data_IF_390427458040
#
_entry.id   IF_390427458040
#
_cell.length_a   1.000
_cell.length_b   1.000
_cell.length_c   1.000
_cell.angle_alpha   90.00
_cell.angle_beta   90.00
_cell.angle_gamma   90.00
#
_symmetry.space_group_name_H-M   'P 1'
#
loop_
_entity.id
_entity.type
_entity.pdbx_description
1 polymer ?
#
# COMPACT_ATOMS: atom_id res chain seq x y z
N UNK A 1 23.18 28.65 9.58
CA UNK A 1 22.33 27.65 9.40
C UNK A 1 21.20 26.99 9.35
N UNK A 2 20.77 27.75 8.33
CA UNK A 2 18.87 26.75 8.25
C UNK A 2 18.84 25.21 8.02
N UNK A 3 18.49 25.03 9.16
CA UNK A 3 18.11 23.40 9.23
C UNK A 3 16.83 23.28 8.48
N UNK A 4 16.48 23.06 7.00
CA UNK A 4 15.54 22.55 6.27
C UNK A 4 15.03 21.39 6.70
N UNK A 5 14.42 21.04 7.44
CA UNK A 5 13.77 19.68 8.15
C UNK A 5 12.77 19.12 7.26
N UNK A 6 13.22 19.17 6.20
CA UNK A 6 11.94 18.24 5.03
C UNK A 6 12.37 16.73 5.24
N UNK A 7 11.65 16.28 6.00
CA UNK A 7 11.34 15.06 6.75
C UNK A 7 10.24 14.67 6.41
N UNK A 8 10.11 13.87 5.35
CA UNK A 8 9.23 13.45 4.49
C UNK A 8 9.01 11.48 5.35
N UNK A 9 7.85 10.69 5.99
CA UNK A 9 8.01 9.59 6.54
C UNK A 9 7.11 8.42 5.79
N UNK A 10 8.22 7.29 5.86
CA UNK A 10 7.02 6.03 5.60
C UNK A 10 6.06 6.09 5.73
N UNK A 11 5.09 5.05 5.45
CA UNK A 11 3.69 4.90 5.77
C UNK A 11 3.48 4.07 7.08
N UNK A 12 4.41 3.44 7.29
CA UNK A 12 4.89 2.86 8.45
C UNK A 12 4.58 4.00 9.69
N UNK A 13 5.72 4.81 9.70
CA UNK A 13 5.68 5.74 10.31
C UNK A 13 4.79 6.68 10.53
N UNK A 14 3.84 7.08 9.50
CA UNK A 14 2.47 7.68 9.80
C UNK A 14 1.97 7.08 10.47
N UNK A 15 1.78 5.57 10.14
CA UNK A 15 0.62 4.78 11.20
C UNK A 15 1.08 4.60 12.64
N UNK A 16 2.43 4.63 12.81
CA UNK A 16 2.65 4.75 13.99
C UNK A 16 2.18 6.11 14.43
N UNK A 17 2.35 7.31 14.42
CA UNK A 17 2.11 8.28 14.74
C UNK A 17 0.53 8.63 14.77
N UNK A 18 -0.07 8.35 13.68
CA UNK A 18 -1.73 8.26 14.16
C UNK A 18 -2.07 7.56 15.89
N UNK A 19 -1.46 6.43 15.59
CA UNK A 19 -1.78 5.08 16.66
C UNK A 19 -1.12 6.37 17.88
N UNK A 20 -0.52 6.65 18.09
CA UNK A 20 -0.22 7.64 19.24
C UNK A 20 -0.73 9.03 19.34
N UNK A 21 -0.89 9.82 18.48
CA UNK A 21 -0.94 10.90 18.88
C UNK A 21 -2.73 11.44 18.06
N UNK A 22 -3.29 10.57 17.36
CA UNK A 22 -3.88 10.34 16.21
C UNK A 22 -5.76 10.93 17.10
N UNK A 23 -5.50 10.59 18.78
CA UNK A 23 -6.82 10.95 19.37
C UNK A 23 -6.53 12.43 19.40
N UNK A 24 -5.95 12.65 19.43
CA UNK A 24 -5.90 14.25 20.01
C UNK A 24 -5.49 15.08 18.88
N UNK A 25 -4.98 15.09 17.86
CA UNK A 25 -4.36 15.66 16.89
C UNK A 25 -4.79 15.14 15.56
N UNK A 26 -5.62 16.22 14.81
CA UNK A 26 -5.70 15.49 13.88
C UNK A 26 -4.61 15.38 12.62
N UNK A 27 -4.84 14.73 11.81
CA UNK A 27 -3.32 14.00 10.92
C UNK A 27 -3.45 14.30 9.50
N UNK A 28 -3.08 15.42 8.99
CA UNK A 28 -3.08 15.41 7.20
C UNK A 28 -1.96 14.87 6.82
N UNK A 29 -2.46 14.07 5.67
CA UNK A 29 -1.07 12.63 5.07
C UNK A 29 -1.30 13.50 3.68
N UNK A 30 0.26 14.00 2.93
CA UNK A 30 0.50 14.65 2.00
C UNK A 30 1.19 14.26 1.22
N UNK A 31 1.27 13.17 0.04
CA UNK A 31 2.04 12.69 -0.87
C UNK A 31 1.96 11.94 -2.21
N UNK A 32 2.62 11.99 -2.79
CA UNK A 32 2.20 11.35 -4.19
C UNK A 32 0.97 10.25 -4.81
N UNK A 33 0.33 10.25 -5.50
CA UNK A 33 -1.21 9.65 -5.94
C UNK A 33 -0.53 8.26 -5.72
N UNK A 34 -1.20 7.44 -5.49
CA UNK A 34 -0.89 5.94 -5.31
C UNK A 34 -0.19 5.28 -4.73
N UNK A 35 0.53 6.16 -3.12
CA UNK A 35 1.24 5.57 -2.41
C UNK A 35 0.96 4.70 -1.43
N UNK A 36 -0.73 4.76 -1.21
CA UNK A 36 -0.99 3.90 -0.69
C UNK A 36 -1.61 4.36 0.79
N UNK A 37 -2.16 5.78 0.58
CA UNK A 37 -2.29 6.20 2.12
C UNK A 37 -4.14 5.69 2.22
N UNK A 38 -4.71 5.52 1.46
CA UNK A 38 -6.29 4.80 1.36
C UNK A 38 -5.82 3.34 1.97
N UNK A 39 -4.98 2.81 1.65
CA UNK A 39 -4.53 1.36 2.25
C UNK A 39 -4.12 1.55 3.68
N UNK A 40 -3.48 2.08 4.57
CA UNK A 40 -3.22 2.39 5.61
C UNK A 40 -4.55 2.92 6.27
N UNK A 41 -5.23 3.49 5.89
CA UNK A 41 -6.76 3.80 6.24
C UNK A 41 -7.28 2.36 6.96
N UNK A 42 -6.89 1.47 5.70
CA UNK A 42 -7.96 -0.14 5.71
C UNK A 42 -7.54 -0.73 6.91
N UNK A 43 -6.13 -0.56 6.84
CA UNK A 43 -5.03 -1.47 7.87
C UNK A 43 -5.55 -0.56 9.53
N UNK A 44 -5.38 0.48 9.66
CA UNK A 44 -5.92 1.20 10.96
C UNK A 44 -7.30 0.43 11.69
N UNK A 45 -8.21 0.79 10.23
CA UNK A 45 -9.34 0.12 11.18
C UNK A 45 -9.26 -1.33 11.47
N UNK A 46 -8.85 -2.14 10.76
CA UNK A 46 -8.13 -3.54 10.69
C UNK A 46 -7.81 -3.98 12.35
N UNK A 47 -6.67 -2.91 12.46
CA UNK A 47 -5.85 -3.03 13.71
C UNK A 47 -6.75 -2.62 14.73
N UNK A 48 -7.40 -1.77 14.66
CA UNK A 48 -7.82 -1.10 15.96
C UNK A 48 -9.01 -1.77 16.48
N UNK A 49 -10.03 -2.38 15.62
CA UNK A 49 -11.57 -2.38 15.08
C UNK A 49 -12.39 -1.55 15.11
N UNK A 50 -12.08 -0.31 14.86
CA UNK A 50 -12.60 0.88 15.30
C UNK A 50 -13.53 0.74 13.86
N UNK A 51 -14.75 1.77 13.55
CA UNK A 51 -15.81 1.56 12.89
C UNK A 51 -14.87 2.91 12.22
N UNK A 52 -14.66 2.25 10.60
CA UNK A 52 -14.28 2.62 9.71
C UNK A 52 -15.13 4.10 8.91
N UNK A 53 -14.84 4.88 8.50
CA UNK A 53 -15.53 6.01 8.40
C UNK A 53 -14.54 6.77 6.90
N UNK A 54 -15.03 6.47 5.74
CA UNK A 54 -14.49 6.93 4.78
C UNK A 54 -15.17 8.16 4.21
N UNK A 55 -14.28 9.27 4.05
CA UNK A 55 -15.14 10.43 3.10
C UNK A 55 -14.62 10.82 1.85
N UNK A 56 -14.90 11.02 1.14
CA UNK A 56 -14.36 11.12 -0.31
C UNK A 56 -15.13 12.92 -0.70
N UNK A 57 -13.93 13.34 -0.59
CA UNK A 57 -14.64 15.19 -0.59
C UNK A 57 -15.19 15.33 -1.73
N UNK A 58 -14.55 15.04 -3.01
CA UNK A 58 -14.80 15.42 -4.05
C UNK A 58 -16.37 15.20 -4.73
N UNK A 59 -16.57 13.57 -3.93
CA UNK A 59 -18.01 13.15 -4.00
C UNK A 59 -19.09 13.07 -3.07
N UNK A 60 -18.81 14.06 -1.97
CA UNK A 60 -19.67 14.47 -1.18
C UNK A 60 -20.28 15.45 -1.07
N UNK A 61 -21.87 14.94 -0.52
CA UNK A 61 -22.50 16.40 -0.96
C UNK A 61 -23.34 16.94 0.80
N UNK A 62 -23.85 17.81 0.86
CA UNK A 62 -24.32 18.76 2.29
C UNK A 62 -24.86 17.29 2.82
N UNK A 63 -26.19 17.13 1.73
CA UNK A 63 -27.26 15.50 2.37
C UNK A 63 -26.49 14.42 3.13
N UNK A 64 -24.87 14.02 2.10
CA UNK A 64 -24.27 13.34 2.70
C UNK A 64 -23.81 13.28 3.99
N UNK A 65 -23.93 14.61 4.65
CA UNK A 65 -22.95 14.56 5.82
C UNK A 65 -24.42 14.49 7.01
N UNK A 66 -25.38 15.06 6.52
CA UNK A 66 -26.91 15.04 7.42
C UNK A 66 -27.60 16.07 7.18
N UNK A 67 -29.04 15.91 7.09
CA UNK A 67 -29.90 16.58 6.77
C UNK A 67 -30.42 17.33 8.07
N UNK A 68 -30.63 18.53 8.03
CA UNK A 68 -31.15 19.65 8.97
C UNK A 68 -32.89 19.67 9.07
N UNK A 69 -33.32 19.04 10.17
CA UNK A 69 -34.66 18.90 10.45
C UNK A 69 -35.15 19.53 11.55
N UNK A 70 -36.41 20.50 11.20
CA UNK A 70 -36.95 21.55 12.40
C UNK A 70 -37.98 20.65 12.80
N UNK A 71 -37.45 21.34 14.57
CA UNK A 71 -38.53 20.61 15.61
C UNK A 71 -39.14 21.82 15.75
N UNK A 72 -40.77 21.64 15.75
CA UNK A 72 -41.53 22.58 15.52
C UNK A 72 -42.21 23.48 16.68
N UNK A 73 -41.97 22.63 18.08
CA UNK A 73 -42.57 22.37 19.41
C UNK A 73 -41.41 23.70 20.10
N UNK A 74 -39.78 23.31 20.15
CA UNK A 74 -38.75 23.76 20.32
C UNK A 74 -38.31 25.14 19.41
N UNK A 75 -38.98 25.12 18.38
CA UNK A 75 -38.13 26.15 17.34
C UNK A 75 -36.64 26.20 16.93
N UNK A 76 -36.54 24.97 17.24
CA UNK A 76 -34.97 24.50 16.29
C UNK A 76 -34.52 23.77 15.86
N UNK A 77 -33.42 23.76 15.14
CA UNK A 77 -33.27 22.95 13.49
C UNK A 77 -32.19 21.63 14.70
N UNK A 78 -32.14 20.40 14.42
CA UNK A 78 -31.44 19.38 14.69
C UNK A 78 -30.75 18.96 13.13
N UNK A 79 -29.53 18.61 13.61
CA UNK A 79 -29.06 17.69 12.26
C UNK A 79 -29.16 16.22 12.66
N UNK A 80 -29.91 15.92 11.24
CA UNK A 80 -29.62 14.07 11.61
C UNK A 80 -28.89 13.86 11.20
N UNK A 81 -27.48 13.19 11.54
CA UNK A 81 -26.50 12.49 10.87
C UNK A 81 -26.46 11.18 9.84
N UNK A 82 -25.81 10.90 8.72
CA UNK A 82 -26.07 9.90 7.94
C UNK A 82 -25.65 8.81 8.90
N UNK A 83 -26.54 7.89 9.03
CA UNK A 83 -26.35 6.57 9.29
C UNK A 83 -25.27 5.47 8.87
N UNK A 84 -24.88 5.59 7.94
CA UNK A 84 -23.58 5.10 7.05
C UNK A 84 -22.17 5.36 8.06
N UNK A 85 -22.52 6.60 8.47
CA UNK A 85 -21.29 6.96 8.91
C UNK A 85 -21.56 6.68 10.45
N UNK A 86 -22.34 6.56 11.03
CA UNK A 86 -22.71 6.07 12.14
C UNK A 86 -22.10 7.44 13.34
N UNK A 87 -22.09 8.56 13.24
CA UNK A 87 -21.83 9.28 14.23
C UNK A 87 -22.60 9.25 15.10
N UNK A 88 -23.59 9.67 15.22
CA UNK A 88 -24.78 9.09 16.68
C UNK A 88 -24.05 7.82 17.19
N UNK A 89 -23.82 6.81 16.85
CA UNK A 89 -23.84 5.60 17.74
C UNK A 89 -22.49 5.73 18.92
N UNK A 90 -21.41 7.05 19.21
CA UNK A 90 -20.86 7.40 19.98
C UNK A 90 -19.53 6.09 20.68
N UNK A 91 -19.50 5.19 19.37
CA UNK A 91 -18.12 4.44 19.15
C UNK A 91 -16.96 5.01 18.76
N UNK A 92 -15.51 4.97 19.25
CA UNK A 92 -14.65 4.64 18.96
C UNK A 92 -14.18 4.59 17.04
N UNK A 93 -14.19 5.67 16.16
CA UNK A 93 -13.66 5.59 15.11
C UNK A 93 -12.92 5.54 14.25
N UNK A 94 -12.17 5.50 13.15
CA UNK A 94 -10.76 5.75 12.61
C UNK A 94 -11.62 6.51 11.26
N UNK A 95 -11.79 7.81 11.19
CA UNK A 95 -12.62 8.64 10.23
C UNK A 95 -11.22 9.31 9.49
N UNK A 96 -11.30 8.85 7.55
CA UNK A 96 -10.41 9.14 7.24
C UNK A 96 -11.59 10.08 5.57
N UNK A 97 -10.64 11.27 5.36
CA UNK A 97 -11.02 12.12 4.44
C UNK A 97 -10.20 12.55 3.54
N UNK A 98 -10.61 11.86 2.51
CA UNK A 98 -9.72 11.98 1.06
C UNK A 98 -10.05 12.61 0.37
N UNK A 99 -8.86 13.38 -0.36
CA UNK A 99 -8.80 14.79 -1.10
C UNK A 99 -9.51 15.89 0.00
N UNK A 100 -9.38 16.08 0.51
CA UNK A 100 -9.37 17.18 2.07
C UNK A 100 -9.75 18.50 1.28
N UNK A 101 -8.91 18.75 0.58
CA UNK A 101 -8.88 19.64 -0.21
C UNK A 101 -8.85 20.31 -1.84
N UNK A 102 -9.88 19.07 -2.10
CA UNK A 102 -10.60 19.29 -3.08
C UNK A 102 -12.07 18.85 -3.12
N UNK A 103 -12.47 19.36 -1.97
CA UNK A 103 -14.09 19.43 -1.90
C UNK A 103 -15.43 19.44 -3.00
N UNK A 104 -16.06 18.91 -3.14
CA UNK A 104 -17.61 18.77 -3.65
C UNK A 104 -17.72 21.26 -3.96
N UNK A 105 -18.13 21.12 -2.78
CA UNK A 105 -18.37 22.41 -2.49
C UNK A 105 -17.61 22.95 -1.08
N UNK A 106 -17.06 24.22 -1.05
CA UNK A 106 -16.86 25.08 0.14
C UNK A 106 -17.76 25.05 1.55
N UNK A 107 -19.24 24.61 1.30
CA UNK A 107 -19.94 24.21 2.12
C UNK A 107 -19.95 22.87 2.86
N UNK A 108 -19.72 21.52 1.99
CA UNK A 108 -18.95 20.42 2.28
C UNK A 108 -17.85 20.79 3.63
N UNK A 109 -16.86 21.42 3.28
CA UNK A 109 -15.46 21.39 3.92
C UNK A 109 -15.80 22.34 5.21
N UNK A 110 -16.23 23.35 4.95
CA UNK A 110 -16.78 24.02 6.10
C UNK A 110 -17.68 23.06 7.29
N UNK A 111 -18.54 22.12 6.79
CA UNK A 111 -18.91 20.95 8.05
C UNK A 111 -18.09 19.91 8.16
N UNK A 112 -17.19 19.95 7.14
CA UNK A 112 -16.28 18.71 7.67
C UNK A 112 -14.85 19.69 9.06
N UNK A 113 -14.54 21.04 8.92
CA UNK A 113 -13.97 21.26 9.87
C UNK A 113 -13.98 21.66 11.06
N UNK A 114 -14.90 21.69 11.57
CA UNK A 114 -14.91 20.77 13.07
C UNK A 114 -14.50 19.87 13.62
N UNK A 115 -14.80 18.88 12.76
CA UNK A 115 -13.97 17.21 12.85
C UNK A 115 -12.37 17.41 13.59
N UNK A 116 -11.66 18.90 12.80
CA UNK A 116 -10.45 18.35 13.00
C UNK A 116 -9.83 18.85 14.15
N UNK A 117 -10.42 20.17 14.52
CA UNK A 117 -9.71 21.00 16.00
C UNK A 117 -10.93 20.21 16.81
N UNK A 118 -12.17 20.55 16.76
CA UNK A 118 -13.36 20.40 17.67
C UNK A 118 -13.89 18.74 17.99
N UNK A 119 -13.55 17.97 17.44
CA UNK A 119 -13.85 16.39 17.04
C UNK A 119 -15.35 16.14 17.29
N UNK A 120 -16.26 17.43 16.33
CA UNK A 120 -17.54 16.85 16.35
C UNK A 120 -18.18 17.30 14.71
N UNK A 121 -19.23 17.70 14.88
CA UNK A 121 -19.50 16.44 12.82
C UNK A 121 -21.49 17.43 13.86
N UNK A 122 -21.46 18.53 13.08
CA UNK A 122 -22.87 19.40 13.84
C UNK A 122 -23.02 19.35 15.46
N UNK A 123 -23.87 19.23 16.00
CA UNK A 123 -24.21 19.33 17.24
C UNK A 123 -23.63 17.82 18.29
N UNK A 124 -22.68 16.35 17.42
CA UNK A 124 -22.32 15.74 17.90
C UNK A 124 -21.11 15.72 17.98
N UNK A 125 -20.32 15.18 19.42
CA UNK A 125 -19.49 14.82 19.26
C UNK A 125 -18.69 13.48 18.84
N UNK A 126 -17.32 13.79 18.91
CA UNK A 126 -17.21 12.02 18.42
C UNK A 126 -16.78 10.97 20.00
N UNK A 127 -16.36 10.15 19.52
CA UNK A 127 -15.33 9.12 21.05
C UNK A 127 -14.20 9.86 21.15
N UNK A 128 -13.87 9.82 22.53
CA UNK A 128 -12.19 10.25 22.51
C UNK A 128 -11.45 9.82 21.92
N UNK A 129 -11.72 8.67 21.89
CA UNK A 129 -10.60 7.38 20.88
C UNK A 129 -10.81 7.19 19.72
N UNK A 130 -11.72 8.58 18.91
CA UNK A 130 -11.43 8.38 17.53
C UNK A 130 -10.38 9.04 16.71
N UNK A 131 -9.72 8.27 15.72
CA UNK A 131 -9.00 9.02 14.77
C UNK A 131 -9.47 10.33 13.90
N UNK A 132 -9.03 11.21 13.36
CA UNK A 132 -9.19 11.80 12.18
C UNK A 132 -8.55 12.07 11.60
N UNK A 133 -8.04 11.65 10.15
CA UNK A 133 -7.33 11.37 9.13
C UNK A 133 -7.72 12.15 7.88
N UNK A 134 -6.48 12.97 7.60
CA UNK A 134 -7.09 13.75 6.08
C UNK A 134 -6.04 13.40 5.37
N UNK A 135 -6.17 13.28 3.99
CA UNK A 135 -5.39 13.28 2.98
C UNK A 135 -5.39 14.41 1.54
N UNK A 136 -4.19 14.14 1.18
CA UNK A 136 -3.70 15.32 -0.27
C UNK A 136 -2.75 14.61 -0.73
N UNK A 137 -2.96 15.52 -2.35
CA UNK A 137 -1.93 14.97 -2.91
C UNK A 137 -0.79 16.30 -2.66
N UNK A 138 0.72 16.17 -3.43
CA UNK A 138 1.51 17.36 -3.76
C UNK A 138 0.83 18.47 -4.44
N UNK A 139 1.05 19.89 -4.14
CA UNK A 139 1.11 20.74 -4.70
C UNK A 139 1.54 21.01 -6.21
N UNK A 140 2.97 20.31 -6.53
CA UNK A 140 3.52 19.89 -7.47
C UNK A 140 3.55 18.46 -8.50
N UNK A 141 2.17 18.13 -8.16
CA UNK A 141 1.89 16.89 -9.21
C UNK A 141 0.87 17.80 -9.85
N UNK A 142 0.30 19.29 -10.24
CA UNK A 142 -0.68 19.68 -10.74
C UNK A 142 -2.35 19.30 -10.60
N UNK A 143 -2.81 18.79 -9.56
CA UNK A 143 -3.45 18.42 -9.13
C UNK A 143 -4.13 18.79 -7.45
N UNK A 144 -3.17 18.79 -6.31
CA UNK A 144 -3.23 19.70 -5.21
C UNK A 144 -3.76 20.77 -5.21
N UNK A 145 -4.35 21.42 -4.01
CA UNK A 145 -4.69 22.71 -4.26
C UNK A 145 -4.72 22.91 -2.57
N UNK A 146 -3.85 24.19 -2.18
CA UNK A 146 -3.30 24.56 -0.85
C UNK A 146 -4.33 24.64 -0.16
N UNK A 147 -3.99 23.63 0.52
CA UNK A 147 -4.92 24.20 2.19
C UNK A 147 -4.56 25.25 2.72
N UNK A 148 -5.60 25.90 3.17
CA UNK A 148 -5.62 27.40 3.38
C UNK A 148 -5.09 27.78 4.76
N UNK A 149 -4.52 28.80 5.26
CA UNK A 149 -3.94 29.19 6.42
C UNK A 149 -4.69 28.27 7.57
N UNK A 150 -6.13 28.98 8.08
CA UNK A 150 -7.08 28.41 8.82
C UNK A 150 -7.20 26.87 9.02
N UNK A 151 -6.99 25.94 8.27
CA UNK A 151 -7.04 24.58 8.19
C UNK A 151 -5.85 23.80 8.59
N UNK A 152 -4.68 24.61 8.20
CA UNK A 152 -2.70 24.37 8.21
C UNK A 152 -3.06 24.14 9.89
N UNK A 153 -3.67 25.47 11.10
CA UNK A 153 -3.35 25.68 12.17
C UNK A 153 -4.59 24.38 12.88
N UNK A 154 -4.89 23.00 12.05
CA UNK A 154 -5.91 22.66 12.93
C UNK A 154 -5.38 21.57 12.41
N UNK A 155 -4.59 20.83 11.56
CA UNK A 155 -4.16 19.48 11.87
C UNK A 155 -2.87 19.55 11.79
N UNK A 156 -1.95 18.24 11.94
CA UNK A 156 -0.32 17.71 12.16
C UNK A 156 -0.18 17.68 10.18
N UNK A 157 0.52 18.11 10.06
CA UNK A 157 1.09 18.11 8.56
C UNK A 157 1.87 16.75 8.46
N UNK A 158 2.02 15.89 7.66
CA UNK A 158 2.72 14.93 7.41
C UNK A 158 3.14 14.64 6.03
N UNK A 159 4.44 15.04 5.84
CA UNK A 159 4.88 14.53 4.32
C UNK A 159 5.01 13.14 4.30
N UNK A 160 4.33 12.18 2.92
CA UNK A 160 4.28 10.88 3.43
C UNK A 160 5.55 10.48 2.02
N UNK A 161 6.52 9.42 1.84
CA UNK A 161 6.76 9.66 0.92
C UNK A 161 6.48 7.71 0.39
N UNK A 162 6.78 7.67 -0.98
CA UNK A 162 6.58 6.29 -1.44
C UNK A 162 7.40 5.21 -0.75
N UNK A 163 7.09 4.45 -1.05
CA UNK A 163 7.56 3.01 -0.32
C UNK A 163 9.16 2.79 -1.21
N UNK A 164 9.68 2.11 -0.64
CA UNK A 164 11.01 1.68 -0.86
C UNK A 164 10.95 0.43 -2.19
N UNK A 165 11.76 0.33 -2.46
CA UNK A 165 11.36 -1.08 -3.62
C UNK A 165 11.61 -2.43 -2.36
N UNK A 166 12.23 -2.13 -1.54
CA UNK A 166 12.24 -3.50 -0.46
C UNK A 166 10.85 -3.29 0.66
N UNK A 167 10.20 -1.86 0.68
CA UNK A 167 8.92 -1.98 1.42
C UNK A 167 8.08 -2.64 0.81
N UNK A 168 8.16 -2.29 -0.49
CA UNK A 168 7.00 -3.05 -1.58
C UNK A 168 6.99 -4.77 -1.70
N UNK A 169 8.05 -4.40 -1.53
CA UNK A 169 8.77 -6.67 -1.69
C UNK A 169 7.95 -7.51 -0.22
N UNK A 170 8.48 -7.12 0.46
CA UNK A 170 7.95 -6.90 1.71
C UNK A 170 6.38 -6.50 2.22
N UNK A 171 5.72 -5.80 1.98
CA UNK A 171 4.44 -5.92 1.53
C UNK A 171 3.46 -6.50 0.65
N UNK A 172 4.05 -6.87 -0.56
CA UNK A 172 3.70 -7.54 -1.43
C UNK A 172 3.74 -9.18 -1.35
N UNK A 173 4.66 -9.28 -0.63
CA UNK A 173 4.93 -10.75 -0.57
C UNK A 173 3.90 -10.94 0.89
N UNK A 174 3.63 -10.47 1.95
CA UNK A 174 2.83 -10.21 2.84
C UNK A 174 1.01 -10.65 2.31
N UNK A 175 0.63 -9.94 0.98
CA UNK A 175 -0.35 -9.66 0.38
C UNK A 175 -0.12 -11.04 -0.29
N UNK A 176 0.18 -11.04 -0.81
CA UNK A 176 0.26 -12.53 -1.66
C UNK A 176 0.39 -12.22 -3.32
N UNK A 177 1.11 -10.94 -3.47
CA UNK A 177 1.23 -10.02 -5.02
C UNK A 177 2.15 -11.28 -5.77
N UNK A 178 1.79 -11.05 -7.00
CA UNK A 178 2.11 -12.29 -7.88
C UNK A 178 3.69 -12.44 -8.08
N UNK A 179 4.35 -13.20 -7.86
CA UNK A 179 6.00 -13.26 -7.65
C UNK A 179 6.93 -12.78 -8.55
N UNK A 180 6.33 -12.80 -9.85
CA UNK A 180 6.90 -11.96 -11.34
C UNK A 180 6.54 -10.57 -10.76
N UNK A 181 5.91 -9.94 -10.51
CA UNK A 181 5.81 -8.74 -10.47
C UNK A 181 6.55 -8.36 -8.74
N UNK A 182 7.16 -9.01 -7.83
CA UNK A 182 8.22 -8.52 -7.10
C UNK A 182 9.51 -8.90 -7.40
N UNK A 183 9.44 -10.13 -8.25
CA UNK A 183 10.90 -10.05 -8.80
C UNK A 183 11.26 -9.00 -10.05
N UNK A 184 10.13 -8.42 -10.59
CA UNK A 184 10.02 -7.57 -11.58
C UNK A 184 10.28 -5.99 -10.85
N UNK A 185 9.88 -5.72 -9.73
CA UNK A 185 9.97 -4.44 -8.66
C UNK A 185 11.93 -4.54 -8.23
N UNK A 186 11.96 -5.99 -7.82
CA UNK A 186 12.99 -5.90 -7.22
C UNK A 186 14.62 -5.65 -8.27
N UNK A 187 14.75 -5.88 -9.23
CA UNK A 187 15.17 -5.76 -10.22
C UNK A 187 15.20 -4.69 -11.02
N UNK A 188 13.94 -3.86 -11.24
CA UNK A 188 14.17 -2.65 -11.34
C UNK A 188 13.53 -1.29 -10.22
N UNK A 189 14.11 -1.26 -9.31
CA UNK A 189 14.08 -0.27 -8.04
C UNK A 189 13.37 1.22 -8.98
N UNK A 190 13.74 1.79 -10.04
CA UNK A 190 13.28 3.09 -10.34
C UNK A 190 11.53 3.01 -10.50
N UNK A 191 10.88 1.85 -10.60
CA UNK A 191 9.48 2.06 -11.11
C UNK A 191 8.73 2.56 -9.47
N UNK A 192 9.76 2.18 -8.28
CA UNK A 192 9.32 2.93 -7.45
C UNK A 192 10.23 4.63 -6.40
N UNK A 193 10.53 4.76 -8.15
CA UNK A 193 11.11 6.18 -7.36
C UNK A 193 10.22 7.01 -7.61
N UNK A 194 10.87 8.63 -6.82
CA UNK A 194 9.17 9.61 -6.90
C UNK A 194 10.06 10.65 -7.83
N UNK A 195 9.06 11.01 -8.73
CA UNK A 195 9.23 11.93 -9.97
C UNK A 195 9.61 13.60 -8.91
N UNK A 196 9.62 13.67 -7.88
CA UNK A 196 10.35 14.84 -7.41
C UNK A 196 11.72 14.57 -7.37
N UNK A 197 12.60 13.48 -7.42
CA UNK A 197 13.83 13.32 -7.43
C UNK A 197 14.46 13.97 -8.85
N UNK A 198 15.16 14.76 -9.37
CA UNK A 198 15.55 15.55 -10.69
C UNK A 198 16.28 14.26 -11.67
N UNK A 199 16.63 13.21 -11.03
CA UNK A 199 17.34 11.53 -11.97
C UNK A 199 16.12 11.24 -12.25
N UNK A 200 15.26 11.32 -12.17
CA UNK A 200 14.02 10.83 -12.34
C UNK A 200 13.31 11.13 -13.27
N UNK A 201 13.74 12.39 -14.18
CA UNK A 201 12.49 13.23 -15.01
C UNK A 201 12.68 12.24 -16.59
N UNK A 202 13.34 11.60 -16.73
CA UNK A 202 12.89 10.78 -17.66
C UNK A 202 12.76 9.40 -17.58
N UNK A 203 12.40 9.00 -16.25
CA UNK A 203 11.87 7.50 -16.00
C UNK A 203 10.41 7.71 -16.59
N UNK A 204 10.10 6.65 -17.65
CA UNK A 204 8.72 6.62 -18.13
C UNK A 204 7.95 5.03 -17.40
N UNK A 205 8.48 5.34 -16.40
CA UNK A 205 7.90 3.77 -15.63
C UNK A 205 6.56 4.73 -14.63
N UNK A 206 7.03 5.74 -14.19
CA UNK A 206 6.63 6.48 -12.75
C UNK A 206 5.96 7.75 -13.83
N UNK A 207 4.78 8.27 -12.68
CA UNK A 207 3.91 9.07 -12.91
C UNK A 207 4.60 10.38 -13.36
N UNK A 208 4.71 11.37 -14.05
CA UNK A 208 5.30 12.51 -14.59
C UNK A 208 4.20 13.55 -14.62
N UNK A 209 4.12 14.72 -13.56
CA UNK A 209 3.26 15.59 -13.67
C UNK A 209 3.27 16.56 -14.64
N UNK A 210 4.39 16.88 -16.20
CA UNK A 210 4.65 17.10 -17.08
C UNK A 210 3.98 16.98 -17.71
N UNK A 211 4.21 15.73 -18.12
CA UNK A 211 3.82 14.69 -19.27
C UNK A 211 2.19 13.98 -19.71
N UNK A 212 1.54 14.04 -19.87
CA UNK A 212 0.41 13.04 -20.17
C UNK A 212 0.80 11.66 -20.21
N UNK A 213 0.11 11.16 -19.01
CA UNK A 213 0.27 9.92 -19.40
C UNK A 213 -1.50 8.85 -19.12
N UNK A 214 -1.85 7.75 -19.39
CA UNK A 214 -2.55 7.35 -19.71
C UNK A 214 -2.49 6.37 -18.48
N UNK A 215 -1.31 5.87 -17.60
CA UNK A 215 -1.20 5.19 -17.00
C UNK A 215 0.21 4.81 -16.28
N UNK A 216 0.54 4.89 -15.13
CA UNK A 216 1.97 4.63 -14.72
C UNK A 216 2.22 3.76 -13.45
N UNK A 217 3.63 3.63 -13.35
CA UNK A 217 3.61 2.38 -12.22
C UNK A 217 3.71 3.23 -10.83
N UNK A 218 2.76 2.81 -10.10
CA UNK A 218 2.88 3.08 -8.31
C UNK A 218 2.69 2.00 -7.60
N UNK A 219 1.92 2.09 -6.17
CA UNK A 219 1.69 0.90 -5.07
C UNK A 219 0.66 0.45 -5.50
N UNK A 220 -0.19 1.45 -5.71
CA UNK A 220 -2.11 1.05 -6.08
C UNK A 220 -1.60 -0.03 -7.65
N UNK A 221 -1.37 1.08 -8.76
CA UNK A 221 -0.90 0.03 -10.22
C UNK A 221 -0.36 -1.02 -9.64
N UNK A 222 0.02 -1.15 -8.98
CA UNK A 222 0.95 -2.78 -8.70
C UNK A 222 0.31 -3.33 -8.04
N UNK A 223 -0.61 -3.32 -7.34
CA UNK A 223 -1.69 -3.90 -6.83
C UNK A 223 -2.27 -4.55 -7.98
N UNK A 224 -3.00 -3.66 -8.43
CA UNK A 224 -3.91 -4.05 -9.56
C UNK A 224 -3.62 -4.81 -10.23
N UNK A 225 -1.86 -5.01 -11.13
CA UNK A 225 -1.25 -5.65 -11.64
C UNK A 225 -0.76 -6.52 -11.19
N UNK A 226 -0.53 -7.09 -10.40
CA UNK A 226 -0.64 -8.33 -9.53
C UNK A 226 -1.94 -9.27 -9.46
N UNK A 227 -3.10 -8.56 -9.10
CA UNK A 227 -4.03 -9.24 -9.42
C UNK A 227 -4.68 -9.72 -10.59
N UNK A 228 -4.39 -9.02 -11.92
CA UNK A 228 -4.37 -8.96 -12.87
C UNK A 228 -3.32 -10.49 -13.52
N UNK A 229 -2.36 -10.25 -12.95
CA UNK A 229 -0.97 -11.94 -13.32
C UNK A 229 -1.51 -12.68 -12.51
N UNK A 230 -2.07 -12.45 -11.19
CA UNK A 230 -2.79 -14.18 -10.50
C UNK A 230 -4.29 -14.57 -11.41
N UNK A 231 -4.44 -14.04 -12.60
CA UNK A 231 -5.61 -14.39 -13.11
C UNK A 231 -5.29 -14.59 -14.59
N UNK A 232 -4.02 -14.56 -15.08
CA UNK A 232 -3.37 -14.34 -16.21
C UNK A 232 -3.77 -15.53 -17.15
N UNK A 233 -3.55 -16.73 -16.70
CA UNK A 233 -4.27 -18.08 -17.36
C UNK A 233 -5.75 -18.15 -17.98
N UNK A 234 -6.71 -17.04 -17.06
CA UNK A 234 -7.98 -16.91 -17.19
C UNK A 234 -8.11 -16.57 -18.50
N UNK A 235 -7.63 -15.65 -18.99
CA UNK A 235 -7.52 -14.50 -20.05
C UNK A 235 -6.60 -14.90 -21.47
N UNK A 236 -7.16 -13.75 -22.29
CA UNK A 236 -6.16 -14.56 -23.43
C UNK A 236 -5.32 -13.36 -23.25
N UNK A 237 -3.88 -13.86 -24.08
CA UNK A 237 -2.31 -12.71 -24.39
C UNK A 237 -2.59 -11.36 -24.51
N UNK A 238 -3.43 -11.28 -25.30
CA UNK A 238 -3.91 -9.60 -25.93
C UNK A 238 -4.18 -8.94 -24.83
N UNK A 239 -5.53 -9.68 -23.91
CA UNK A 239 -6.24 -9.43 -23.32
C UNK A 239 -5.49 -8.88 -21.55
N UNK A 240 -4.33 -9.66 -21.46
CA UNK A 240 -3.36 -9.69 -20.56
C UNK A 240 -2.52 -8.52 -20.67
N UNK A 241 -2.07 -8.03 -21.98
CA UNK A 241 -0.97 -7.09 -22.19
C UNK A 241 -1.81 -5.75 -22.53
N UNK A 242 -3.25 -5.44 -22.78
CA UNK A 242 -3.96 -4.42 -22.77
C UNK A 242 -4.08 -4.00 -21.36
N UNK A 243 -4.53 -4.85 -20.55
CA UNK A 243 -4.81 -5.06 -18.86
C UNK A 243 -3.63 -4.07 -18.32
N UNK A 244 -2.54 -4.88 -18.70
CA UNK A 244 -1.21 -4.61 -18.13
C UNK A 244 -1.11 -3.32 -18.58
N UNK A 245 -0.69 -2.86 -19.71
CA UNK A 245 -0.55 -1.43 -20.56
C UNK A 245 -1.25 -0.40 -19.90
N UNK A 246 -2.96 -0.56 -19.76
CA UNK A 246 -3.84 0.33 -19.16
C UNK A 246 -4.13 0.29 -17.73
N UNK A 247 -3.11 -0.70 -16.87
CA UNK A 247 -3.21 -0.17 -15.42
C UNK A 247 -1.28 0.40 -14.69
N UNK A 248 -0.40 -0.41 -15.31
CA UNK A 248 1.11 0.07 -15.19
C UNK A 248 1.89 1.11 -16.29
N UNK A 249 1.39 1.06 -16.82
CA UNK A 249 2.15 1.81 -18.51
C UNK A 249 2.38 0.75 -19.57
N UNK A 250 2.76 1.56 -20.95
CA UNK A 250 3.21 0.51 -21.61
C UNK A 250 4.83 0.35 -21.10
N UNK A 251 5.50 1.12 -20.95
CA UNK A 251 6.82 0.64 -20.45
C UNK A 251 7.28 -0.49 -19.41
N UNK A 252 6.56 -0.20 -17.99
CA UNK A 252 6.67 -1.10 -16.93
C UNK A 252 5.81 -2.52 -17.72
N UNK A 253 4.86 -2.32 -18.48
CA UNK A 253 3.98 -3.43 -18.84
C UNK A 253 4.80 -4.50 -19.93
N UNK A 254 5.68 -3.83 -20.86
CA UNK A 254 6.60 -4.63 -21.44
C UNK A 254 7.72 -5.19 -20.62
N UNK A 255 8.15 -4.06 -19.42
CA UNK A 255 9.21 -4.98 -19.20
C UNK A 255 8.59 -6.18 -17.92
N UNK A 256 7.63 -6.00 -17.50
CA UNK A 256 7.01 -7.23 -16.85
C UNK A 256 6.77 -8.29 -17.36
N UNK A 257 6.27 -8.39 -18.65
CA UNK A 257 6.00 -9.24 -19.71
C UNK A 257 6.64 -10.34 -19.82
N UNK A 258 8.10 -9.90 -19.41
CA UNK A 258 9.41 -10.37 -19.74
C UNK A 258 9.10 -11.74 -18.71
N UNK A 259 8.87 -10.93 -17.56
CA UNK A 259 9.35 -11.76 -16.16
C UNK A 259 7.79 -13.20 -16.44
N UNK A 260 6.98 -12.39 -16.81
CA UNK A 260 5.90 -12.94 -16.67
C UNK A 260 6.43 -14.65 -17.89
N UNK A 261 6.88 -14.41 -19.22
CA UNK A 261 7.59 -15.43 -19.69
C UNK A 261 8.38 -16.45 -19.34
N UNK A 262 9.33 -15.90 -18.54
CA UNK A 262 10.53 -16.56 -17.61
C UNK A 262 9.68 -17.37 -16.25
N UNK A 263 8.72 -16.37 -15.56
CA UNK A 263 7.79 -17.58 -15.19
C UNK A 263 7.56 -18.97 -15.73
N UNK A 264 6.50 -18.88 -16.45
CA UNK A 264 5.85 -19.82 -17.57
C UNK A 264 6.95 -20.79 -17.58
N UNK A 265 8.04 -20.49 -17.90
CA UNK A 265 8.91 -21.31 -18.30
C UNK A 265 9.12 -22.58 -17.36
N UNK A 266 9.08 -21.95 -16.10
CA UNK A 266 9.72 -22.63 -14.73
C UNK A 266 9.36 -23.99 -14.16
N UNK A 267 10.20 -24.75 -13.60
CA UNK A 267 9.07 -25.59 -12.74
C UNK A 267 8.26 -25.59 -12.21
N UNK A 268 7.33 -26.20 -11.87
CA UNK A 268 6.16 -26.24 -11.05
C UNK A 268 5.94 -26.34 -9.47
N UNK A 269 5.84 -25.81 -8.55
CA UNK A 269 6.08 -25.87 -7.05
C UNK A 269 5.71 -27.27 -6.79
N UNK A 270 5.16 -28.54 -7.53
CA UNK A 270 4.60 -29.55 -7.12
C UNK A 270 5.70 -30.75 -7.77
N UNK A 271 6.75 -29.81 -8.66
CA UNK A 271 7.64 -30.65 -9.80
C UNK A 271 8.86 -30.78 -8.86
N UNK A 272 8.87 -29.30 -8.25
CA UNK A 272 10.51 -29.29 -6.79
C UNK A 272 9.88 -29.87 -6.02
N UNK A 273 8.65 -29.63 -5.20
CA UNK A 273 9.11 -30.85 -4.01
C UNK A 273 8.19 -32.13 -4.05
N UNK A 274 7.62 -32.39 -5.16
CA UNK A 274 7.94 -33.73 -5.25
C UNK A 274 9.41 -34.74 -5.52
N UNK A 275 10.49 -34.01 -6.45
CA UNK A 275 11.46 -34.23 -7.16
C UNK A 275 12.80 -33.28 -6.81
N UNK A 276 12.53 -32.65 -5.83
CA UNK A 276 14.06 -31.68 -5.32
C UNK A 276 15.48 -31.57 -5.49
N UNK A 277 15.84 -32.93 -5.90
CA UNK A 277 17.31 -33.42 -6.25
C UNK A 277 17.49 -33.17 -7.88
N UNK A 278 16.40 -33.55 -8.15
CA UNK A 278 16.20 -33.82 -9.96
C UNK A 278 15.51 -32.58 -10.45
N UNK A 279 14.82 -31.77 -9.87
CA UNK A 279 13.77 -30.36 -10.30
C UNK A 279 15.16 -29.60 -11.29
N UNK A 280 14.69 -28.85 -12.48
CA UNK A 280 15.56 -28.24 -13.41
C UNK A 280 15.63 -26.91 -12.18
N UNK A 281 16.91 -26.09 -11.98
CA UNK A 281 17.78 -24.99 -11.26
C UNK A 281 17.70 -23.94 -12.47
N UNK A 282 16.74 -23.56 -12.74
CA UNK A 282 17.42 -22.15 -13.57
C UNK A 282 18.96 -21.14 -13.15
N UNK A 283 19.52 -20.50 -14.37
CA UNK A 283 20.45 -19.80 -14.37
C UNK A 283 20.17 -18.42 -14.58
N UNK A 284 18.95 -17.91 -14.55
CA UNK A 284 18.77 -16.97 -14.57
C UNK A 284 18.02 -16.56 -12.63
N UNK A 285 18.58 -14.94 -13.06
CA UNK A 285 18.26 -13.91 -11.96
C UNK A 285 17.05 -14.17 -11.25
N UNK A 286 15.95 -13.56 -12.93
CA UNK A 286 15.15 -13.16 -13.05
C UNK A 286 13.86 -14.50 -12.05
N UNK A 287 14.42 -15.62 -12.87
CA UNK A 287 13.99 -16.92 -12.48
C UNK A 287 13.81 -17.42 -10.91
N UNK A 288 15.21 -16.90 -10.80
CA UNK A 288 15.37 -17.49 -9.30
C UNK A 288 14.74 -16.63 -8.64
N UNK A 289 14.51 -15.42 -8.65
CA UNK A 289 13.97 -14.44 -8.11
C UNK A 289 12.51 -14.91 -7.51
N UNK A 290 11.80 -15.16 -8.53
CA UNK A 290 10.42 -15.60 -9.46
C UNK A 290 10.17 -17.13 -8.36
N UNK A 291 11.29 -18.23 -8.30
CA UNK A 291 11.30 -18.94 -7.54
C UNK A 291 10.75 -18.83 -6.00
N UNK A 292 11.92 -17.85 -4.98
CA UNK A 292 11.82 -17.56 -3.92
C UNK A 292 10.74 -17.03 -3.83
N UNK A 293 10.38 -16.13 -4.17
CA UNK A 293 8.69 -15.31 -3.95
C UNK A 293 7.68 -16.47 -4.28
N UNK A 294 7.82 -17.11 -4.99
CA UNK A 294 6.52 -18.50 -5.27
C UNK A 294 6.75 -19.08 -3.53
N UNK A 295 8.23 -19.54 -3.50
CA UNK A 295 8.33 -20.50 -2.37
C UNK A 295 7.83 -20.06 -0.79
N UNK A 296 8.19 -18.53 -0.67
CA UNK A 296 7.56 -17.57 0.80
C UNK A 296 6.33 -18.18 1.04
N UNK A 297 5.99 -17.66 -0.98
CA UNK A 297 4.23 -18.03 -0.19
C UNK A 297 3.20 -19.27 0.28
N UNK A 298 4.40 -20.71 -0.99
CA UNK A 298 3.70 -22.04 -0.72
C UNK A 298 3.99 -22.69 0.42
N UNK A 299 5.35 -22.42 0.72
CA UNK A 299 5.78 -23.08 2.37
C UNK A 299 4.60 -23.71 3.47
N UNK A 300 5.37 -25.03 3.52
CA UNK A 300 4.21 -25.00 5.17
C UNK A 300 5.20 -26.30 5.45
N UNK A 301 4.51 -26.73 7.03
CA UNK A 301 5.51 -27.51 7.85
C UNK A 301 6.12 -28.64 6.81
N UNK A 302 4.91 -29.15 5.89
CA UNK A 302 5.06 -30.58 5.17
C UNK A 302 6.21 -30.40 3.64
N UNK A 303 6.35 -29.26 3.49
CA UNK A 303 7.15 -29.20 2.59
C UNK A 303 8.62 -28.58 2.72
N UNK A 304 8.61 -27.59 3.49
CA UNK A 304 9.98 -26.56 3.97
C UNK A 304 11.18 -27.54 3.60
N UNK A 305 11.33 -28.86 4.36
CA UNK A 305 12.26 -29.67 4.29
C UNK A 305 12.79 -29.75 2.55
N UNK A 306 11.76 -30.00 1.96
CA UNK A 306 12.21 -30.85 0.38
C UNK A 306 12.73 -29.23 -0.62
N UNK A 307 11.97 -28.37 -0.11
CA UNK A 307 12.31 -26.96 -0.48
C UNK A 307 13.34 -26.49 -0.75
N UNK A 308 13.99 -26.96 0.96
CA UNK A 308 15.37 -26.77 1.12
C UNK A 308 16.50 -27.33 0.53
N UNK A 309 16.29 -28.24 0.20
CA UNK A 309 16.89 -29.82 -0.55
C UNK A 309 17.16 -29.18 -1.34
N UNK A 310 16.06 -28.83 -2.52
CA UNK A 310 16.28 -28.16 -3.66
C UNK A 310 17.02 -26.85 -3.48
N UNK A 311 16.63 -25.56 -2.65
CA UNK A 311 17.31 -24.40 -2.48
C UNK A 311 18.79 -24.58 -2.15
N UNK A 312 19.15 -25.87 -1.84
CA UNK A 312 20.90 -25.90 -1.49
C UNK A 312 21.37 -25.94 -2.46
N UNK A 313 20.25 -26.02 -4.00
CA UNK A 313 21.38 -26.35 -5.02
C UNK A 313 21.25 -25.08 -5.97
N UNK A 314 20.82 -23.83 -5.44
CA UNK A 314 20.82 -22.48 -6.19
C UNK A 314 22.25 -21.55 -5.22
N UNK A 315 22.59 -20.55 -6.45
CA UNK A 315 23.24 -19.51 -5.46
C UNK A 315 23.22 -19.17 -4.23
N UNK A 316 23.98 -18.96 -3.47
CA UNK A 316 24.02 -18.57 -2.20
C UNK A 316 22.96 -17.21 -2.05
N UNK A 317 23.11 -16.00 -3.29
CA UNK A 317 22.51 -14.76 -3.46
C UNK A 317 20.54 -15.07 -2.81
N UNK A 318 20.09 -16.11 -3.58
CA UNK A 318 19.15 -16.64 -3.87
C UNK A 318 18.59 -17.33 -2.16
N UNK A 319 19.33 -17.89 -1.90
CA UNK A 319 18.93 -18.83 -0.62
C UNK A 319 19.07 -17.85 0.56
N UNK A 320 19.41 -16.59 0.39
CA UNK A 320 19.64 -15.42 1.42
C UNK A 320 18.39 -14.60 1.24
N UNK A 321 17.55 -14.24 -0.40
CA UNK A 321 16.58 -13.58 -0.50
C UNK A 321 15.44 -14.26 -0.13
N UNK A 322 15.38 -15.92 -0.09
CA UNK A 322 14.36 -16.99 0.14
C UNK A 322 13.90 -16.41 1.62
N UNK A 323 15.40 -16.91 3.03
CA UNK A 323 15.25 -16.82 4.20
C UNK A 323 15.20 -15.55 4.73
N UNK A 324 15.59 -14.33 4.14
CA UNK A 324 15.05 -12.82 4.87
C UNK A 324 13.90 -13.14 4.22
N UNK A 325 13.62 -13.18 2.79
CA UNK A 325 11.96 -12.58 3.12
C UNK A 325 11.09 -13.34 3.60
N UNK A 326 11.26 -14.91 4.03
CA UNK A 326 10.27 -15.29 4.94
C UNK A 326 10.71 -15.02 6.35
N UNK A 327 11.58 -14.88 6.98
CA UNK A 327 11.83 -14.66 8.00
C UNK A 327 11.03 -13.10 8.61
N UNK A 328 11.12 -12.22 7.58
CA UNK A 328 10.17 -11.42 7.58
C UNK A 328 8.48 -10.88 7.50
N UNK A 329 8.18 -12.10 7.02
CA UNK A 329 6.94 -12.44 6.93
C UNK A 329 6.10 -13.20 8.31
N UNK A 330 5.44 -12.69 9.02
CA UNK A 330 5.45 -13.08 10.05
C UNK A 330 4.17 -14.61 9.76
N UNK A 331 3.47 -14.48 9.16
CA UNK A 331 2.67 -15.78 8.97
C UNK A 331 3.32 -16.97 8.66
N UNK A 332 4.69 -16.73 7.91
CA UNK A 332 5.60 -17.71 7.24
C UNK A 332 6.89 -18.04 8.47
N UNK A 333 7.05 -16.69 8.88
CA UNK A 333 8.31 -16.86 10.21
C UNK A 333 8.59 -18.54 11.09
N UNK A 334 7.36 -18.64 11.62
CA UNK A 334 7.32 -19.85 12.56
C UNK A 334 7.68 -21.31 11.95
N UNK A 335 6.93 -21.06 10.28
CA UNK A 335 7.56 -22.28 9.85
C UNK A 335 8.81 -22.54 9.45
N UNK A 336 9.88 -21.16 9.13
CA UNK A 336 10.94 -21.18 8.87
C UNK A 336 11.86 -21.47 9.93
N UNK A 337 11.86 -20.52 10.94
CA UNK A 337 12.60 -20.85 12.08
C UNK A 337 12.69 -22.19 13.06
N UNK A 338 10.81 -23.11 13.25
CA UNK A 338 10.85 -24.38 13.34
C UNK A 338 11.58 -25.44 13.22
N UNK A 339 11.84 -25.23 11.87
CA UNK A 339 12.40 -25.93 10.62
C UNK A 339 14.02 -26.69 10.60
N UNK A 340 14.17 -27.56 10.94
CA UNK A 340 15.47 -28.58 10.66
C UNK A 340 16.36 -28.08 9.84
N UNK A 341 15.59 -27.81 8.50
CA UNK A 341 16.43 -27.79 7.58
C UNK A 341 17.21 -26.05 7.24
N UNK A 342 15.93 -25.43 7.86
CA UNK A 342 16.61 -24.09 7.81
C UNK A 342 17.79 -23.98 9.09
N UNK A 343 17.48 -24.52 10.42
CA UNK A 343 18.94 -24.61 11.62
C UNK A 343 20.00 -24.83 10.69
N UNK A 344 19.49 -26.04 10.38
CA UNK A 344 21.44 -26.42 9.46
C UNK A 344 21.84 -25.62 8.85
N UNK A 345 20.98 -24.51 7.46
CA UNK A 345 21.79 -24.17 6.34
C UNK A 345 21.97 -23.00 7.23
N UNK A 346 21.25 -22.19 8.05
CA UNK A 346 22.30 -20.92 9.21
C UNK A 346 23.29 -21.43 9.74
N UNK A 347 23.23 -22.50 10.28
CA UNK A 347 24.51 -23.17 10.60
C UNK A 347 25.85 -23.15 9.78
N UNK A 348 25.65 -23.68 8.12
CA UNK A 348 26.62 -23.35 7.40
C UNK A 348 26.56 -22.47 6.92
N UNK A 349 25.80 -21.06 6.60
CA UNK A 349 26.03 -19.76 5.98
C UNK A 349 26.02 -18.60 7.53
N UNK A 350 26.69 -18.77 8.40
CA UNK A 350 26.61 -18.22 9.54
C UNK A 350 27.13 -16.25 8.97
N UNK A 351 28.08 -16.80 8.39
CA UNK A 351 28.56 -15.21 7.34
C UNK A 351 27.54 -14.31 6.14
N UNK A 352 26.49 -14.96 6.36
CA UNK A 352 25.43 -14.38 5.35
C UNK A 352 24.30 -13.41 6.49
N UNK A 353 24.68 -13.24 7.66
CA UNK A 353 23.85 -12.65 8.59
C UNK A 353 24.70 -11.38 9.35
#
# INVERSE_FOLDING_TARGET
MEIRMNVEVSLAEAEELILNVGTQNAIHLVGEPGIGKTAMYERLVQRTGYRGVYIDTPNTELGDIGIPMPNHETKTTSLYPNEVWGFHKQEPMVIFIDEFTKPSSQAVQNMLHPLLNERRIGGMKLHPDSFVITAGNNLSDGVGDMLKAHSLNRMTVVPVRKATWEEYVDYGTRMNYAPELLAFVRQYPEVMASYKDPSQKDNNHIFNPKTPQKSFFSQRSGHRASNILLKRHTISRNALIAALCGTIGECSARDLLAYVEVADSLPTWDEVIKNPKGANVPTNAAALCIMAYSAVQKIDRGNIGAWFEYLKRTPKELQSVFCVTTSKNEDKKNILMTSSAFINWMRENQYLF
#
